data_IF_745034952049
#
_entry.id   IF_745034952049
#
_cell.length_a   1.000
_cell.length_b   1.000
_cell.length_c   1.000
_cell.angle_alpha   90.00
_cell.angle_beta   90.00
_cell.angle_gamma   90.00
#
_symmetry.space_group_name_H-M   'P 1'
#
loop_
_entity.id
_entity.type
_entity.pdbx_description
1 polymer ?
#
# COMPACT_ATOMS: atom_id res chain seq x y z
N UNK A 1 1.42 38.81 -47.78
CA UNK A 1 1.84 38.68 -46.60
C UNK A 1 0.73 39.04 -45.83
N UNK A 2 0.38 38.65 -44.82
CA UNK A 2 0.52 38.95 -43.30
C UNK A 2 0.16 37.56 -42.46
N UNK A 3 0.97 36.34 -43.43
CA UNK A 3 0.36 34.75 -41.94
C UNK A 3 1.37 35.46 -40.89
N UNK A 4 1.35 35.72 -40.09
CA UNK A 4 2.51 35.71 -38.68
C UNK A 4 1.98 35.58 -37.74
N UNK A 5 0.87 35.92 -37.25
CA UNK A 5 0.11 35.64 -35.74
C UNK A 5 -0.90 34.91 -35.19
N UNK A 6 -0.66 33.50 -35.65
CA UNK A 6 -1.25 32.86 -35.08
C UNK A 6 -0.61 31.12 -34.52
N UNK A 7 0.51 31.59 -33.95
CA UNK A 7 1.70 30.45 -33.57
C UNK A 7 1.85 31.47 -32.34
N UNK A 8 0.80 31.03 -30.84
CA UNK A 8 1.76 31.35 -29.55
C UNK A 8 0.65 31.16 -28.06
N UNK A 9 -0.11 30.54 -28.43
CA UNK A 9 -0.97 29.70 -27.84
C UNK A 9 -1.41 28.56 -27.43
N UNK A 10 -0.61 27.95 -27.97
CA UNK A 10 -0.70 26.28 -27.93
C UNK A 10 0.36 25.45 -26.86
N UNK A 11 1.20 25.99 -26.07
CA UNK A 11 2.39 25.81 -25.18
C UNK A 11 1.77 25.65 -23.65
N UNK A 12 0.60 25.52 -23.51
CA UNK A 12 0.28 25.58 -21.93
C UNK A 12 -0.87 24.03 -21.67
N UNK A 13 -1.13 23.18 -22.75
CA UNK A 13 -2.05 21.85 -22.25
C UNK A 13 -1.22 20.93 -21.68
N UNK A 14 -0.21 20.73 -20.92
CA UNK A 14 0.41 19.57 -20.51
C UNK A 14 1.25 20.10 -19.00
N UNK A 15 0.58 20.88 -17.97
CA UNK A 15 0.84 20.73 -17.04
C UNK A 15 -0.30 19.33 -16.15
N UNK A 16 0.78 17.80 -16.04
CA UNK A 16 0.58 16.74 -15.84
C UNK A 16 -0.67 16.66 -14.19
N UNK A 17 -1.55 15.55 -14.65
CA UNK A 17 -2.80 15.24 -13.71
C UNK A 17 -1.64 13.86 -12.71
N UNK A 18 -0.55 14.71 -11.96
CA UNK A 18 -0.03 14.31 -11.02
C UNK A 18 -1.01 13.64 -9.61
N UNK A 19 -2.50 14.17 -10.01
CA UNK A 19 -3.76 13.68 -9.24
C UNK A 19 -3.77 12.43 -8.36
N UNK A 20 -2.91 11.66 -7.94
CA UNK A 20 -3.13 10.12 -7.28
C UNK A 20 -1.84 10.14 -6.80
N UNK A 21 -1.02 10.44 -6.01
CA UNK A 21 -0.04 9.85 -5.30
C UNK A 21 -0.42 8.27 -5.19
N UNK A 22 -0.58 7.87 -5.88
CA UNK A 22 -0.71 5.92 -5.49
C UNK A 22 1.20 6.22 -5.45
N UNK A 23 1.55 5.77 -4.28
CA UNK A 23 3.15 5.61 -3.89
C UNK A 23 3.00 4.01 -3.87
N UNK A 24 3.59 3.09 -4.84
CA UNK A 24 3.99 1.86 -5.11
C UNK A 24 5.37 1.56 -4.53
N UNK A 25 5.89 1.23 -3.48
CA UNK A 25 6.79 0.63 -2.97
C UNK A 25 7.15 -0.86 -3.59
N UNK A 26 8.10 -1.09 -3.91
CA UNK A 26 8.62 -2.69 -4.16
C UNK A 26 9.83 -3.21 -3.54
N UNK A 27 9.57 -3.89 -2.55
CA UNK A 27 10.79 -4.45 -1.97
C UNK A 27 11.23 -5.67 -2.22
N UNK A 28 11.85 -5.99 -1.28
CA UNK A 28 12.67 -8.00 -1.75
C UNK A 28 11.49 -8.55 -0.86
N UNK A 29 10.39 -9.33 -1.66
CA UNK A 29 9.13 -10.25 -1.20
C UNK A 29 8.25 -9.24 -0.64
N UNK A 30 8.11 -8.41 -1.17
CA UNK A 30 7.10 -7.34 -0.63
C UNK A 30 6.77 -6.22 -1.27
N UNK A 31 5.58 -5.96 -2.31
CA UNK A 31 4.82 -5.26 -2.66
C UNK A 31 3.42 -4.41 -2.40
N UNK A 32 3.99 -2.95 -1.89
CA UNK A 32 2.91 -2.09 -1.14
C UNK A 32 2.56 -0.99 -1.91
N UNK A 33 0.96 -0.57 -2.76
CA UNK A 33 0.41 0.23 -2.82
C UNK A 33 -0.54 0.95 -2.25
N UNK A 34 0.10 1.97 -2.02
CA UNK A 34 -0.38 3.05 -1.10
C UNK A 34 -0.80 4.50 -1.52
N UNK A 35 -2.42 4.19 -1.37
CA UNK A 35 -2.61 5.45 -1.58
C UNK A 35 -2.96 6.40 0.43
N UNK A 36 -3.96 7.43 -0.55
CA UNK A 36 -4.18 8.46 0.98
C UNK A 36 -4.71 7.86 2.18
N UNK A 37 -5.95 6.73 1.69
CA UNK A 37 -6.65 6.27 2.87
C UNK A 37 -5.66 4.69 3.02
N UNK A 38 -5.14 4.31 2.54
CA UNK A 38 -4.33 2.71 3.41
C UNK A 38 -3.59 2.34 2.08
N UNK A 39 -3.14 1.45 2.43
CA UNK A 39 -2.14 0.77 1.68
C UNK A 39 -2.20 -0.60 2.06
N UNK A 40 -2.27 -1.50 0.63
CA UNK A 40 -2.19 -3.16 0.18
C UNK A 40 -0.76 -3.55 0.34
N UNK A 41 -0.85 -4.26 0.99
CA UNK A 41 0.62 -4.61 0.96
C UNK A 41 0.29 -6.12 0.77
N UNK A 42 1.25 -6.44 -0.31
CA UNK A 42 1.12 -8.42 -0.74
C UNK A 42 2.71 -9.16 -0.22
N UNK A 43 2.63 -9.49 0.72
CA UNK A 43 4.10 -10.27 0.81
C UNK A 43 4.01 -11.89 0.75
N UNK A 44 5.21 -12.19 -0.03
CA UNK A 44 5.57 -13.20 -0.32
C UNK A 44 5.95 -14.18 0.66
N UNK A 45 5.41 -15.65 0.56
CA UNK A 45 6.05 -16.28 1.44
C UNK A 45 6.79 -17.13 1.69
N UNK A 46 7.25 -17.63 2.73
CA UNK A 46 9.29 -18.15 2.21
C UNK A 46 10.21 -17.52 2.43
N UNK A 47 10.34 -16.18 2.45
CA UNK A 47 11.16 -14.87 2.60
C UNK A 47 10.72 -14.18 3.79
N UNK A 48 12.25 -13.39 4.18
CA UNK A 48 11.60 -12.84 5.44
C UNK A 48 11.17 -11.32 4.93
N UNK A 49 10.17 -11.30 4.66
CA UNK A 49 9.15 -10.13 4.09
C UNK A 49 8.97 -9.01 4.86
N UNK A 50 9.37 -7.80 4.60
CA UNK A 50 9.34 -6.59 5.58
C UNK A 50 8.78 -5.54 4.52
N UNK A 51 7.89 -4.41 5.00
CA UNK A 51 7.26 -3.22 4.27
C UNK A 51 7.51 -2.52 5.20
N UNK A 52 7.84 -1.06 4.83
CA UNK A 52 7.19 0.36 5.42
C UNK A 52 6.39 0.73 4.68
N UNK A 53 5.00 0.81 5.79
CA UNK A 53 3.86 1.25 5.33
C UNK A 53 3.43 2.53 5.76
N UNK A 54 3.11 3.45 5.21
CA UNK A 54 2.97 5.03 5.86
C UNK A 54 3.71 5.46 7.10
N UNK A 55 5.39 5.36 7.17
CA UNK A 55 5.84 5.44 8.01
C UNK A 55 6.14 4.45 9.13
N UNK A 56 5.13 3.40 9.46
CA UNK A 56 5.77 2.20 10.15
C UNK A 56 5.70 1.26 9.36
N UNK A 57 6.86 0.15 10.39
CA UNK A 57 7.31 -0.88 9.68
C UNK A 57 6.33 -2.00 9.88
N UNK A 58 5.51 -2.92 8.77
CA UNK A 58 5.29 -4.00 8.90
C UNK A 58 6.04 -4.94 8.50
N UNK A 59 6.04 -6.25 9.38
CA UNK A 59 6.71 -7.41 9.44
C UNK A 59 6.01 -8.72 9.16
N UNK A 60 6.40 -9.77 8.14
CA UNK A 60 5.28 -10.74 8.20
C UNK A 60 6.20 -11.87 9.10
N UNK A 61 5.63 -12.29 10.33
CA UNK A 61 6.37 -12.81 11.39
C UNK A 61 6.21 -14.53 11.06
N UNK A 62 5.07 -14.73 10.67
CA UNK A 62 4.22 -16.56 10.82
C UNK A 62 3.12 -16.58 10.09
N UNK A 63 2.85 -17.44 9.02
CA UNK A 63 1.33 -17.89 8.63
C UNK A 63 1.35 -19.12 9.01
N UNK A 64 0.54 -19.22 10.17
CA UNK A 64 -0.49 -20.60 10.35
C UNK A 64 -1.64 -20.76 9.57
N UNK A 65 -1.52 -21.45 8.36
CA UNK A 65 -3.09 -22.06 7.76
C UNK A 65 -3.60 -20.66 7.29
N UNK A 66 -4.91 -20.36 7.68
CA UNK A 66 -5.86 -18.67 7.63
C UNK A 66 -5.15 -17.98 8.72
N UNK A 67 -4.55 -18.00 9.72
CA UNK A 67 -3.92 -17.31 10.43
C UNK A 67 -2.14 -16.20 10.36
N UNK A 68 -2.48 -15.54 10.49
CA UNK A 68 -1.55 -14.40 9.92
C UNK A 68 -0.86 -13.80 11.34
N UNK A 69 0.11 -13.70 11.72
CA UNK A 69 1.38 -13.52 13.08
C UNK A 69 1.80 -12.05 11.74
N UNK A 70 1.53 -10.91 12.71
CA UNK A 70 2.46 -9.42 12.15
C UNK A 70 2.63 -8.66 12.66
N UNK A 71 4.20 -8.21 12.72
CA UNK A 71 4.74 -7.05 13.38
C UNK A 71 4.24 -5.89 13.11
N UNK A 72 3.79 -4.92 13.63
CA UNK A 72 3.18 -3.91 13.45
C UNK A 72 3.70 -2.81 14.17
N UNK A 73 4.97 -1.83 13.09
CA UNK A 73 5.56 -0.78 14.55
C UNK A 73 6.00 -1.60 15.87
N UNK A 74 6.63 -3.12 15.58
CA UNK A 74 6.99 -3.91 16.53
C UNK A 74 6.30 -4.66 17.65
N UNK A 75 5.07 -4.17 17.42
CA UNK A 75 3.91 -4.74 18.31
C UNK A 75 3.54 -6.21 17.02
N UNK A 76 3.49 -7.38 18.07
CA UNK A 76 2.88 -8.39 17.33
C UNK A 76 1.39 -8.49 17.55
N UNK A 77 0.54 -8.61 16.11
CA UNK A 77 -0.89 -8.56 16.40
C UNK A 77 -0.94 -10.50 15.77
N UNK A 78 -1.89 -10.71 15.57
CA UNK A 78 -2.42 -12.11 15.51
C UNK A 78 -3.93 -12.12 14.59
N UNK A 79 -3.85 -12.00 13.47
CA UNK A 79 -5.13 -11.69 12.42
C UNK A 79 -5.53 -12.99 11.55
N UNK A 80 -6.80 -13.46 11.69
CA UNK A 80 -7.33 -14.29 10.61
C UNK A 80 -7.37 -13.93 9.52
N UNK A 81 -7.77 -14.39 8.72
CA UNK A 81 -8.11 -14.46 7.05
C UNK A 81 -9.44 -13.65 6.48
N UNK A 82 -10.13 -12.24 6.74
CA UNK A 82 -11.31 -12.27 6.36
C UNK A 82 -11.33 -11.35 7.39
N UNK A 83 -10.69 -11.05 8.63
CA UNK A 83 -10.93 -10.90 10.13
C UNK A 83 -9.82 -9.13 9.88
N UNK A 84 -10.53 -8.02 10.81
CA UNK A 84 -9.28 -7.14 10.91
C UNK A 84 -9.16 -6.83 12.30
N UNK A 85 -7.88 -6.14 12.45
CA UNK A 85 -7.56 -6.00 14.07
C UNK A 85 -7.05 -4.16 14.15
N UNK A 86 -7.16 -3.71 14.79
CA UNK A 86 -6.22 -2.50 15.10
C UNK A 86 -4.82 -2.61 16.52
N UNK A 87 -3.68 -1.82 14.86
CA UNK A 87 -2.89 -1.97 15.80
C UNK A 87 -2.31 -0.25 15.27
N UNK A 88 -1.70 0.69 16.27
CA UNK A 88 -0.78 1.47 16.61
C UNK A 88 -1.75 2.87 15.49
N UNK A 89 -3.21 2.58 15.84
CA UNK A 89 -4.09 3.47 15.39
C UNK A 89 -4.21 3.84 13.47
N UNK A 90 -3.86 2.00 13.20
CA UNK A 90 -3.97 1.46 11.45
C UNK A 90 -4.84 0.62 11.98
N UNK A 91 -6.08 -0.02 10.68
CA UNK A 91 -6.58 -0.83 10.85
C UNK A 91 -6.15 -1.98 10.21
N UNK A 92 -5.63 -3.15 10.23
CA UNK A 92 -4.99 -4.22 9.76
C UNK A 92 -5.80 -5.53 9.48
N UNK A 93 -6.06 -6.21 7.93
CA UNK A 93 -6.89 -6.67 7.76
C UNK A 93 -6.25 -7.26 6.76
N UNK A 94 -6.46 -8.66 7.52
CA UNK A 94 -5.60 -9.77 6.13
C UNK A 94 -6.94 -10.17 5.30
N UNK A 95 -7.12 -9.72 3.77
CA UNK A 95 -7.86 -9.92 2.55
C UNK A 95 -7.46 -11.00 2.39
N UNK A 96 -6.89 -11.65 2.06
CA UNK A 96 -6.22 -13.13 1.46
C UNK A 96 -4.72 -13.58 1.76
N UNK A 97 -5.07 -15.12 2.09
CA UNK A 97 -3.90 -16.06 2.18
C UNK A 97 -3.98 -17.36 1.39
N UNK A 98 -2.55 -16.95 0.66
CA UNK A 98 -2.67 -18.50 -0.21
C UNK A 98 -1.17 -19.01 0.12
N UNK A 99 -0.85 -20.23 -0.34
CA UNK A 99 0.26 -20.83 -0.49
C UNK A 99 1.56 -20.30 -0.75
N UNK A 100 1.38 -19.11 -1.72
CA UNK A 100 2.39 -18.62 -2.57
C UNK A 100 2.45 -16.94 -1.69
N UNK A 101 1.68 -16.14 -1.66
CA UNK A 101 1.30 -14.84 -1.11
C UNK A 101 0.12 -14.50 0.09
N UNK A 102 0.40 -13.75 1.23
CA UNK A 102 -0.13 -12.93 1.76
C UNK A 102 -0.21 -11.61 1.53
N UNK A 103 -2.31 -11.02 1.36
CA UNK A 103 -2.86 -9.78 0.90
C UNK A 103 -3.03 -9.16 2.17
N UNK A 104 -2.25 -8.23 2.72
CA UNK A 104 -2.57 -7.50 3.73
C UNK A 104 -3.38 -5.44 3.01
N UNK A 105 -4.53 -5.13 4.27
CA UNK A 105 -4.72 -3.86 4.05
C UNK A 105 -4.48 -3.46 5.26
N UNK A 106 -3.77 -2.34 4.88
CA UNK A 106 -3.85 -1.25 6.25
C UNK A 106 -4.32 0.08 5.74
N UNK A 107 -5.28 0.36 6.62
CA UNK A 107 -6.39 1.68 6.49
C UNK A 107 -6.57 2.57 7.81
N UNK A 108 -5.91 3.57 7.20
CA UNK A 108 -5.54 5.01 8.28
C UNK A 108 -6.75 5.34 8.65
N UNK A 109 -7.63 5.14 8.21
CA UNK A 109 -9.30 5.55 8.40
C UNK A 109 -9.35 7.01 7.54
N UNK A 110 -8.40 7.66 7.14
CA UNK A 110 -8.47 8.97 6.33
C UNK A 110 -8.75 8.72 4.97
N UNK A 111 -10.53 8.70 4.96
CA UNK A 111 -11.25 8.79 3.49
C UNK A 111 -10.49 10.04 2.53
N UNK A 112 -10.28 9.99 1.70
CA UNK A 112 -9.79 10.72 0.47
C UNK A 112 -11.33 11.63 0.31
N UNK A 113 -11.80 12.64 0.77
CA UNK A 113 -12.99 13.52 0.49
C UNK A 113 -12.47 14.73 -0.73
#
# INVERSE_FOLDING_TARGET
>A
MPVRRLIALSAFALLLPLAATACTMTGPGTTSECTVGGCTVTFDRGVDAKASVLGIEAQLVAVNGDVVTLSVGGQQITVPVGQSQASNGTDVRVSEVTPDKVVVVFSTGLTQN
#
